data_IF_542050978122
#
_entry.id   IF_542050978122
#
_cell.length_a   1.000
_cell.length_b   1.000
_cell.length_c   1.000
_cell.angle_alpha   90.00
_cell.angle_beta   90.00
_cell.angle_gamma   90.00
#
_symmetry.space_group_name_H-M   'P 1'
#
loop_
_entity.id
_entity.type
_entity.pdbx_description
1 polymer ?
#
# COMPACT_ATOMS: atom_id res chain seq x y z
N UNK A 1 -3.17 79.00 7.13
CA UNK A 1 -3.67 77.77 6.90
C UNK A 1 -3.14 76.62 6.40
N UNK A 2 -2.89 76.11 7.46
CA UNK A 2 -1.80 74.83 7.77
C UNK A 2 -2.26 73.57 6.30
N UNK A 3 -1.36 73.26 6.01
CA UNK A 3 -1.91 72.18 4.90
C UNK A 3 -0.55 70.66 5.26
N UNK A 4 -1.15 69.79 5.85
CA UNK A 4 -1.23 68.71 6.09
C UNK A 4 -0.53 67.71 5.36
N UNK A 5 0.36 67.52 5.09
CA UNK A 5 0.86 66.53 4.27
C UNK A 5 0.70 64.78 4.88
N UNK A 6 0.21 64.33 4.29
CA UNK A 6 0.01 62.62 5.17
C UNK A 6 0.69 62.07 4.34
N UNK A 7 1.99 61.22 4.57
CA UNK A 7 2.74 60.52 3.94
C UNK A 7 2.04 58.95 4.26
N UNK A 8 1.17 58.14 3.55
CA UNK A 8 1.67 57.14 3.50
C UNK A 8 2.41 55.85 3.14
N UNK A 9 2.98 55.49 4.16
CA UNK A 9 4.52 54.34 4.01
C UNK A 9 3.45 53.51 4.04
N UNK A 10 3.63 53.20 2.86
CA UNK A 10 3.05 51.17 2.24
C UNK A 10 4.24 50.04 2.10
N UNK A 11 4.17 50.03 3.84
CA UNK A 11 5.26 48.91 4.34
C UNK A 11 4.72 47.69 3.00
N UNK A 12 5.86 47.44 2.00
CA UNK A 12 5.83 46.37 0.91
C UNK A 12 6.32 44.76 2.16
N UNK A 13 5.20 44.02 2.55
CA UNK A 13 5.59 42.72 2.93
C UNK A 13 6.24 42.01 1.95
N UNK A 14 7.28 42.38 2.01
CA UNK A 14 8.21 41.16 1.30
C UNK A 14 7.79 39.69 1.71
N UNK A 15 7.06 38.63 1.58
CA UNK A 15 7.20 37.27 1.63
C UNK A 15 8.24 36.74 1.17
N UNK A 16 9.53 36.73 2.74
CA UNK A 16 10.52 35.66 2.11
C UNK A 16 9.55 34.36 2.14
N UNK A 17 10.07 33.90 1.05
CA UNK A 17 10.36 32.15 0.23
C UNK A 17 11.38 32.16 1.29
N UNK A 18 11.22 31.25 2.47
CA UNK A 18 11.41 30.19 3.21
C UNK A 18 11.83 29.16 2.19
N UNK A 19 12.82 28.50 1.83
CA UNK A 19 13.53 27.43 1.25
C UNK A 19 13.17 26.26 2.06
N UNK A 20 11.86 25.69 2.02
CA UNK A 20 11.27 24.63 2.37
C UNK A 20 11.89 23.07 1.91
N UNK A 21 12.92 22.90 2.80
CA UNK A 21 13.50 21.47 2.31
C UNK A 21 12.06 20.61 1.33
N UNK A 22 12.26 19.80 0.19
CA UNK A 22 11.23 19.55 -0.49
C UNK A 22 10.94 18.20 0.61
N UNK A 23 9.25 18.27 0.39
CA UNK A 23 8.23 17.12 0.99
C UNK A 23 8.82 15.53 0.05
N UNK A 24 8.73 14.48 0.66
CA UNK A 24 9.04 13.21 0.28
C UNK A 24 8.00 13.21 -0.83
N UNK A 25 8.35 11.87 -1.74
CA UNK A 25 6.90 12.43 -3.16
C UNK A 25 6.41 11.65 -2.23
N UNK A 26 5.08 11.56 -2.79
CA UNK A 26 3.86 10.62 -2.44
C UNK A 26 3.98 9.13 -2.66
N UNK A 27 3.41 8.57 -1.81
CA UNK A 27 3.68 6.97 -1.95
C UNK A 27 2.36 6.92 -3.30
N UNK A 28 2.85 6.18 -4.11
CA UNK A 28 1.64 5.82 -5.02
C UNK A 28 1.26 4.03 -5.17
N UNK A 29 -0.42 4.41 -5.06
CA UNK A 29 -1.14 2.86 -4.71
C UNK A 29 -0.40 2.17 -6.10
N UNK A 30 -0.41 0.76 -5.13
CA UNK A 30 -0.04 0.09 -6.30
C UNK A 30 -1.37 -0.05 -7.53
N UNK A 31 -0.65 -1.04 -8.77
CA UNK A 31 -1.89 -1.64 -9.57
C UNK A 31 -1.85 -2.65 -9.50
N UNK A 32 -2.77 -3.81 -9.74
CA UNK A 32 -2.31 -5.20 -9.99
C UNK A 32 -3.69 -5.37 -11.02
N UNK A 33 -3.04 -6.38 -12.33
CA UNK A 33 -3.97 -6.56 -13.12
C UNK A 33 -2.73 -7.75 -13.43
N UNK A 34 -4.03 -8.90 -13.83
CA UNK A 34 -3.51 -10.45 -14.57
C UNK A 34 -2.45 -11.39 -13.44
N UNK A 35 -2.54 -10.76 -12.17
CA UNK A 35 -1.75 -11.68 -11.21
C UNK A 35 -0.02 -10.69 -10.82
N UNK A 36 -0.48 -9.40 -11.92
CA UNK A 36 1.12 -8.78 -11.61
C UNK A 36 0.79 -7.57 -11.21
N UNK A 37 1.56 -7.11 -10.01
CA UNK A 37 1.73 -6.06 -9.29
C UNK A 37 2.99 -4.99 -9.63
N UNK A 38 2.03 -3.87 -10.28
CA UNK A 38 3.07 -2.56 -10.71
C UNK A 38 3.12 -1.85 -9.57
N UNK A 39 4.33 -1.42 -9.16
CA UNK A 39 4.83 0.19 -8.72
C UNK A 39 5.37 0.84 -8.81
N UNK A 40 5.11 1.44 -8.66
CA UNK A 40 6.04 3.53 -8.67
C UNK A 40 6.60 3.39 -7.78
N UNK A 41 8.23 2.93 -7.46
CA UNK A 41 9.32 2.92 -6.25
C UNK A 41 9.82 4.45 -5.67
N UNK A 42 9.56 5.91 -6.90
CA UNK A 42 9.97 6.97 -6.83
C UNK A 42 11.00 7.10 -5.37
N UNK A 43 12.34 6.43 -5.80
CA UNK A 43 13.60 6.20 -5.22
C UNK A 43 14.54 7.17 -4.97
N UNK A 44 15.25 7.65 -5.76
CA UNK A 44 16.47 8.52 -5.85
C UNK A 44 16.16 9.48 -6.79
N UNK A 45 14.86 9.61 -7.49
CA UNK A 45 14.41 10.54 -8.09
C UNK A 45 15.18 11.17 -9.71
N UNK A 46 16.39 10.46 -9.92
CA UNK A 46 17.06 10.44 -11.15
C UNK A 46 16.09 9.74 -12.39
N UNK A 47 15.54 8.77 -12.29
CA UNK A 47 14.66 8.17 -12.86
C UNK A 47 13.56 7.69 -12.50
N UNK A 48 12.22 7.69 -13.18
CA UNK A 48 10.57 7.49 -12.52
C UNK A 48 10.66 5.97 -13.33
N UNK A 49 10.32 4.66 -12.59
CA UNK A 49 10.61 3.39 -13.09
C UNK A 49 9.33 2.41 -12.84
N UNK A 50 8.83 1.72 -13.25
CA UNK A 50 8.12 0.51 -13.00
C UNK A 50 8.55 -0.25 -12.78
N UNK A 51 8.35 -1.25 -11.16
CA UNK A 51 8.66 -2.55 -11.07
C UNK A 51 7.16 -3.84 -11.50
N UNK A 52 7.20 -4.54 -11.89
CA UNK A 52 6.07 -5.70 -12.23
C UNK A 52 6.32 -6.76 -11.52
N UNK A 53 5.92 -6.93 -10.36
CA UNK A 53 6.17 -8.23 -9.38
C UNK A 53 5.19 -9.11 -9.79
N UNK A 54 5.30 -10.07 -9.75
CA UNK A 54 4.61 -11.72 -10.12
C UNK A 54 3.71 -12.07 -8.15
N UNK A 55 2.39 -11.60 -8.39
CA UNK A 55 1.71 -11.63 -6.70
C UNK A 55 1.71 -12.89 -6.20
N UNK A 56 1.86 -13.91 -6.70
CA UNK A 56 1.64 -15.25 -6.11
C UNK A 56 3.39 -15.72 -5.50
N UNK A 57 4.13 -15.16 -6.49
CA UNK A 57 5.45 -16.08 -6.43
C UNK A 57 6.64 -14.74 -5.36
N UNK A 58 5.52 -13.49 -5.38
CA UNK A 58 6.90 -12.54 -5.09
C UNK A 58 8.09 -12.49 -5.54
N UNK A 59 8.29 -12.72 -6.88
CA UNK A 59 9.36 -12.31 -7.72
C UNK A 59 8.88 -10.98 -8.97
N UNK A 60 10.03 -9.92 -8.42
CA UNK A 60 10.02 -9.43 -10.04
C UNK A 60 9.83 -9.97 -11.20
N UNK A 61 9.16 -9.22 -12.06
CA UNK A 61 8.92 -9.99 -13.56
C UNK A 61 9.57 -8.69 -14.32
N UNK A 62 9.68 -8.02 -14.29
CA UNK A 62 10.55 -6.70 -15.35
C UNK A 62 10.52 -5.45 -14.55
N UNK A 63 11.26 -4.50 -14.42
CA UNK A 63 11.72 -3.36 -13.96
C UNK A 63 11.68 -2.31 -15.65
N UNK A 64 10.90 -1.31 -15.59
CA UNK A 64 11.09 -0.52 -16.52
C UNK A 64 11.01 0.96 -16.49
N UNK A 65 12.09 2.11 -16.90
CA UNK A 65 11.95 3.26 -16.66
C UNK A 65 11.01 4.09 -17.81
N UNK A 66 10.41 4.72 -16.98
CA UNK A 66 9.14 5.54 -17.57
C UNK A 66 9.78 6.45 -18.49
N UNK A 67 10.43 7.85 -17.42
CA UNK A 67 11.00 8.59 -17.66
C UNK A 67 12.05 9.08 -16.79
N UNK A 68 13.09 10.01 -17.35
CA UNK A 68 14.28 10.61 -16.46
C UNK A 68 14.54 11.85 -16.27
N UNK A 69 15.04 12.01 -14.82
CA UNK A 69 14.81 13.44 -14.64
C UNK A 69 16.58 13.92 -14.91
N UNK A 70 16.61 14.88 -16.28
CA UNK A 70 17.52 15.90 -16.93
C UNK A 70 17.69 16.56 -15.96
N UNK A 71 19.13 16.77 -15.11
CA UNK A 71 19.43 17.27 -14.23
C UNK A 71 20.58 18.50 -14.56
N UNK A 72 20.39 20.03 -14.66
CA UNK A 72 21.24 20.50 -14.84
C UNK A 72 22.12 20.48 -13.80
N UNK A 73 23.32 20.38 -13.85
CA UNK A 73 24.87 20.68 -12.70
C UNK A 73 24.52 21.73 -12.12
N UNK A 74 24.00 22.75 -12.32
CA UNK A 74 24.51 24.22 -11.95
C UNK A 74 23.15 24.58 -10.95
N UNK A 75 22.35 23.90 -11.36
CA UNK A 75 20.57 23.73 -10.02
C UNK A 75 21.14 22.71 -9.06
N UNK A 76 20.17 22.66 -7.74
CA UNK A 76 19.88 21.83 -7.09
C UNK A 76 19.83 20.85 -7.47
N UNK A 77 20.07 19.06 -7.21
CA UNK A 77 18.99 18.49 -7.66
C UNK A 77 17.94 18.29 -6.95
N UNK A 78 17.71 18.46 -6.34
CA UNK A 78 16.22 17.90 -5.01
C UNK A 78 15.15 18.92 -5.95
N UNK A 79 15.49 19.80 -6.58
CA UNK A 79 14.51 20.91 -7.19
C UNK A 79 14.05 20.64 -8.54
N UNK A 80 14.71 19.86 -8.98
CA UNK A 80 14.70 19.09 -10.55
C UNK A 80 14.21 18.28 -10.73
N UNK A 81 13.96 16.95 -9.51
CA UNK A 81 13.06 15.69 -9.49
C UNK A 81 11.34 16.01 -9.54
N UNK A 82 11.56 15.39 -10.35
CA UNK A 82 9.63 14.95 -10.29
C UNK A 82 9.12 13.19 -10.72
N UNK A 83 8.41 12.65 -9.59
CA UNK A 83 7.82 11.27 -9.60
C UNK A 83 6.50 10.87 -9.85
N UNK A 84 6.37 10.07 -10.59
CA UNK A 84 5.12 9.14 -10.46
C UNK A 84 3.83 9.68 -9.31
N UNK A 85 2.92 10.40 -9.96
CA UNK A 85 2.23 10.90 -9.01
C UNK A 85 1.14 9.56 -8.70
N UNK A 86 0.83 9.20 -10.01
CA UNK A 86 -0.46 8.13 -10.35
C UNK A 86 -0.23 6.90 -10.68
N UNK A 87 -0.74 5.76 -11.05
CA UNK A 87 -1.02 4.36 -11.42
C UNK A 87 -2.16 3.96 -11.60
N UNK A 88 -2.79 3.62 -13.09
CA UNK A 88 -3.78 2.78 -13.71
C UNK A 88 -4.04 1.91 -14.42
N UNK A 89 -4.87 1.15 -14.64
CA UNK A 89 -5.15 0.20 -15.67
C UNK A 89 -5.93 0.30 -16.79
N UNK A 90 -6.08 0.27 -17.63
CA UNK A 90 -7.45 0.38 -18.49
C UNK A 90 -6.63 -1.02 -20.08
N UNK A 91 -7.68 -2.07 -19.80
CA UNK A 91 -7.05 -3.44 -20.49
C UNK A 91 -5.81 -3.56 -20.00
N UNK A 92 -5.07 -3.97 -21.73
CA UNK A 92 -3.67 -4.19 -21.51
C UNK A 92 -2.64 -2.74 -21.59
N UNK A 93 -2.95 -1.42 -20.95
CA UNK A 93 -2.17 -0.47 -21.07
C UNK A 93 -2.17 -0.25 -19.21
N UNK A 94 -1.08 -0.01 -19.25
CA UNK A 94 -0.89 0.65 -17.89
C UNK A 94 -0.47 2.11 -17.99
N UNK A 95 -1.41 3.15 -17.03
CA UNK A 95 -1.58 4.95 -17.48
C UNK A 95 -0.57 4.94 -16.00
N UNK A 96 0.34 5.58 -16.27
CA UNK A 96 1.44 6.30 -15.36
C UNK A 96 1.32 8.27 -15.65
N UNK A 97 1.03 8.64 -14.19
CA UNK A 97 0.51 10.37 -14.27
C UNK A 97 1.60 11.02 -13.44
N UNK A 98 2.48 12.01 -14.03
CA UNK A 98 3.73 12.13 -13.21
C UNK A 98 2.78 13.26 -12.13
N UNK A 99 3.92 14.00 -11.40
CA UNK A 99 3.55 15.45 -10.76
C UNK A 99 3.39 16.30 -11.59
N UNK A 100 3.67 16.70 -12.69
CA UNK A 100 3.69 17.47 -13.89
C UNK A 100 2.43 17.21 -14.19
N UNK A 101 1.76 16.21 -14.27
CA UNK A 101 0.71 16.44 -15.41
C UNK A 101 0.69 15.43 -16.17
N UNK A 102 2.13 15.13 -16.55
CA UNK A 102 1.89 14.03 -18.11
C UNK A 102 1.43 12.94 -17.93
N UNK A 103 1.13 12.43 -18.48
CA UNK A 103 0.46 10.93 -18.55
C UNK A 103 1.03 9.75 -19.94
N UNK A 104 1.45 9.17 -19.40
CA UNK A 104 2.64 7.45 -19.59
C UNK A 104 1.70 6.97 -20.29
N UNK A 105 1.36 6.19 -21.20
CA UNK A 105 0.45 5.04 -21.42
C UNK A 105 1.69 3.90 -21.88
N UNK A 106 1.64 2.72 -20.86
CA UNK A 106 2.22 1.55 -21.31
C UNK A 106 1.78 0.15 -21.48
N UNK A 107 2.22 -0.01 -22.64
CA UNK A 107 1.95 -1.55 -23.28
C UNK A 107 1.94 -2.32 -22.50
N UNK A 108 1.27 -3.29 -21.83
CA UNK A 108 2.21 -4.38 -20.79
C UNK A 108 2.52 -5.60 -21.91
N UNK A 109 2.18 -5.57 -22.54
CA UNK A 109 2.81 -7.32 -23.39
C UNK A 109 4.16 -6.73 -24.06
N UNK A 110 4.30 -4.91 -25.14
CA UNK A 110 5.35 -5.08 -25.72
C UNK A 110 6.22 -3.88 -24.58
N UNK A 111 5.89 -3.30 -23.63
CA UNK A 111 6.88 -2.14 -22.74
C UNK A 111 6.63 -1.08 -23.75
N UNK A 112 6.07 -0.96 -24.95
CA UNK A 112 5.80 0.46 -25.81
C UNK A 112 5.50 1.33 -24.77
N UNK A 113 6.15 2.96 -24.77
CA UNK A 113 6.11 3.71 -24.11
C UNK A 113 5.23 5.21 -24.52
N UNK A 114 4.10 5.24 -24.76
CA UNK A 114 3.62 6.58 -25.40
C UNK A 114 3.43 7.80 -24.40
N UNK A 115 3.68 8.69 -24.54
CA UNK A 115 3.30 9.87 -23.80
C UNK A 115 2.18 10.79 -24.57
N UNK A 116 1.08 11.11 -23.76
CA UNK A 116 0.28 12.02 -24.33
C UNK A 116 -0.16 13.18 -23.33
N UNK A 117 0.13 14.32 -23.68
CA UNK A 117 -0.67 15.63 -23.05
C UNK A 117 -2.04 15.82 -23.03
N UNK A 118 -2.72 15.09 -23.77
CA UNK A 118 -4.18 15.03 -23.72
C UNK A 118 -5.04 14.92 -21.92
N UNK A 119 -4.95 15.74 -21.67
CA UNK A 119 -5.91 16.06 -20.31
C UNK A 119 -6.99 14.81 -20.16
N UNK A 120 -6.62 14.15 -19.07
CA UNK A 120 -7.68 13.16 -18.31
C UNK A 120 -9.22 13.00 -18.33
N UNK A 121 -9.79 13.46 -19.64
CA UNK A 121 -10.86 13.29 -19.99
C UNK A 121 -11.23 11.62 -19.73
N UNK A 122 -11.99 12.34 -18.17
CA UNK A 122 -12.82 11.53 -17.16
C UNK A 122 -13.30 9.60 -17.88
N UNK A 123 -11.98 9.00 -18.23
CA UNK A 123 -12.14 7.97 -18.09
C UNK A 123 -12.59 7.40 -16.63
N UNK A 124 -13.80 6.53 -16.61
CA UNK A 124 -14.05 6.22 -15.35
C UNK A 124 -12.78 5.19 -14.87
N UNK A 125 -12.25 5.65 -13.70
CA UNK A 125 -11.01 4.23 -13.22
C UNK A 125 -11.59 3.50 -12.83
N UNK A 126 -11.91 2.09 -13.65
CA UNK A 126 -12.44 1.30 -12.82
C UNK A 126 -10.89 0.72 -12.16
N UNK A 127 -10.69 0.92 -10.91
CA UNK A 127 -9.40 0.38 -10.30
C UNK A 127 -9.80 -1.49 -10.81
N UNK A 128 -8.76 -2.25 -11.73
CA UNK A 128 -8.96 -3.32 -11.93
C UNK A 128 -8.91 -4.24 -10.49
N UNK A 129 -9.97 -4.37 -9.74
CA UNK A 129 -9.76 -5.08 -8.42
C UNK A 129 -10.58 -6.10 -8.05
N UNK A 130 -11.57 -6.25 -8.96
CA UNK A 130 -12.33 -7.39 -9.02
C UNK A 130 -12.23 -8.95 -9.64
N UNK A 131 -11.33 -9.52 -10.46
CA UNK A 131 -11.05 -10.61 -11.00
C UNK A 131 -10.08 -11.60 -10.10
N UNK A 132 -9.34 -10.84 -9.31
CA UNK A 132 -8.40 -11.75 -8.27
C UNK A 132 -8.25 -12.01 -6.84
N UNK A 133 -8.97 -10.60 -6.16
CA UNK A 133 -9.43 -10.93 -5.00
C UNK A 133 -10.48 -12.08 -4.68
N UNK A 134 -9.67 -13.07 -3.73
CA UNK A 134 -10.52 -13.96 -3.57
C UNK A 134 -12.59 -13.45 -3.15
N UNK A 135 -13.25 -14.40 -3.87
CA UNK A 135 -15.31 -13.80 -3.83
C UNK A 135 -15.07 -13.33 -2.43
N UNK A 136 -14.35 -14.60 -1.13
CA UNK A 136 -14.57 -14.23 0.15
C UNK A 136 -14.02 -13.01 0.74
N UNK A 137 -13.50 -12.22 -0.01
CA UNK A 137 -12.47 -10.68 0.70
C UNK A 137 -13.72 -10.01 -0.09
N UNK A 138 -14.27 -10.09 -1.45
CA UNK A 138 -14.99 -8.91 -2.33
C UNK A 138 -16.00 -8.53 -1.39
N UNK A 139 -17.09 -10.13 -1.10
CA UNK A 139 -17.69 -10.00 -0.51
C UNK A 139 -17.94 -9.54 0.46
N UNK A 140 -16.98 -10.00 2.07
CA UNK A 140 -17.07 -9.52 3.07
C UNK A 140 -16.55 -8.19 3.46
N UNK A 141 -15.69 -7.58 2.90
CA UNK A 141 -15.18 -6.41 2.79
C UNK A 141 -15.44 -5.34 1.95
N UNK A 142 -15.16 -5.72 0.50
CA UNK A 142 -15.24 -4.40 -0.43
C UNK A 142 -17.33 -4.46 -0.59
N UNK A 143 -17.99 -5.20 -0.95
CA UNK A 143 -19.77 -5.49 -0.70
C UNK A 143 -19.98 -5.82 0.58
N UNK A 144 -19.56 -5.89 1.67
CA UNK A 144 -20.20 -6.12 2.60
C UNK A 144 -20.89 -5.15 3.72
N UNK A 145 -21.06 -5.24 4.81
CA UNK A 145 -21.25 -4.37 5.70
C UNK A 145 -20.33 -3.54 6.38
N UNK A 146 -19.10 -4.16 5.78
CA UNK A 146 -17.73 -4.16 6.52
C UNK A 146 -17.34 -2.38 5.52
N UNK A 147 -17.68 -2.79 4.53
CA UNK A 147 -16.76 -1.71 3.91
C UNK A 147 -16.98 -0.06 3.52
N UNK A 148 -18.38 0.24 4.51
CA UNK A 148 -18.69 1.51 5.04
C UNK A 148 -17.33 1.80 5.93
N UNK A 149 -16.73 1.08 6.33
CA UNK A 149 -15.72 1.29 7.87
C UNK A 149 -14.01 1.21 7.10
N UNK A 150 -14.08 0.17 6.43
CA UNK A 150 -12.78 -0.80 6.40
C UNK A 150 -12.95 -0.49 4.30
N UNK A 151 -11.48 -0.49 4.04
CA UNK A 151 -11.16 -0.56 2.70
C UNK A 151 -9.78 -1.30 2.58
N UNK A 152 -9.82 -2.17 1.42
CA UNK A 152 -8.57 -3.10 1.37
C UNK A 152 -7.23 -2.19 1.45
N UNK A 153 -5.70 -2.51 1.96
CA UNK A 153 -4.98 -2.20 1.54
C UNK A 153 -3.56 -2.56 1.02
N UNK A 154 -2.90 -1.80 -0.05
CA UNK A 154 -1.87 -2.75 -0.96
C UNK A 154 -0.78 -2.33 -0.47
N UNK A 155 -0.26 -2.07 0.85
CA UNK A 155 0.51 -1.40 1.27
C UNK A 155 1.85 -2.02 1.47
N UNK A 156 1.85 -3.56 1.38
CA UNK A 156 2.54 -5.06 1.70
C UNK A 156 2.09 -5.92 0.54
N UNK A 157 3.03 -6.61 0.11
CA UNK A 157 2.63 -7.93 -0.81
C UNK A 157 3.38 -9.01 -0.32
N UNK A 158 2.70 -10.65 -0.72
CA UNK A 158 0.72 -10.62 -1.07
C UNK A 158 0.18 -9.29 -0.13
N UNK A 159 -0.74 -8.87 -0.47
CA UNK A 159 -2.27 -8.03 0.31
C UNK A 159 -2.97 -8.53 1.16
N UNK A 160 -3.08 -9.82 0.60
CA UNK A 160 -4.00 -11.16 1.15
C UNK A 160 -2.99 -12.54 1.33
N UNK A 161 -3.29 -13.25 2.20
CA UNK A 161 -2.89 -14.72 2.40
C UNK A 161 -4.13 -15.52 2.41
N UNK A 162 -3.87 -16.57 2.27
CA UNK A 162 -4.84 -17.99 2.34
C UNK A 162 -4.17 -19.05 2.99
N UNK A 163 -4.90 -19.63 3.91
CA UNK A 163 -4.95 -20.49 4.84
C UNK A 163 -5.88 -21.15 5.46
N UNK A 164 -5.11 -21.81 6.64
CA UNK A 164 -6.43 -22.76 7.28
C UNK A 164 -6.66 -21.90 8.50
N UNK A 165 -6.77 -20.40 8.66
CA UNK A 165 -6.07 -19.99 10.19
C UNK A 165 -7.41 -20.04 11.38
N UNK A 166 -8.58 -20.60 11.47
CA UNK A 166 -8.97 -21.06 12.22
C UNK A 166 -8.91 -22.49 12.84
N UNK A 167 -8.47 -23.31 11.85
CA UNK A 167 -7.80 -25.00 12.01
C UNK A 167 -9.39 -25.70 11.64
N UNK A 168 -10.51 -25.17 10.89
CA UNK A 168 -11.54 -26.38 10.51
C UNK A 168 -11.54 -26.93 9.11
N UNK A 169 -10.12 -26.54 8.52
CA UNK A 169 -9.46 -27.32 7.59
C UNK A 169 -10.56 -26.46 6.09
N UNK A 170 -10.82 -25.55 6.00
CA UNK A 170 -10.96 -24.92 5.11
C UNK A 170 -10.09 -23.81 4.74
N UNK A 171 -10.36 -23.27 3.59
CA UNK A 171 -9.50 -21.90 3.13
C UNK A 171 -10.11 -20.68 3.42
N UNK A 172 -9.37 -19.48 4.70
CA UNK A 172 -9.97 -18.78 4.94
C UNK A 172 -8.58 -17.88 4.10
N UNK A 173 -9.16 -16.12 4.20
CA UNK A 173 -8.63 -15.21 3.44
C UNK A 173 -8.02 -14.41 5.07
N UNK A 174 -6.92 -13.68 4.79
CA UNK A 174 -6.58 -12.87 5.68
C UNK A 174 -6.19 -11.82 4.51
N UNK A 175 -6.83 -10.45 4.86
CA UNK A 175 -6.38 -9.69 4.00
C UNK A 175 -5.89 -8.51 4.76
N UNK A 176 -5.08 -7.36 4.37
CA UNK A 176 -4.89 -5.94 4.74
C UNK A 176 -5.48 -4.75 4.71
N UNK A 177 -6.20 -4.17 5.60
CA UNK A 177 -6.94 -3.19 5.26
C UNK A 177 -7.01 -2.22 5.90
N UNK A 178 -7.44 -0.67 5.94
CA UNK A 178 -7.08 0.57 6.01
C UNK A 178 -8.64 1.03 6.99
N UNK A 179 -8.72 1.09 7.97
CA UNK A 179 -9.68 2.16 8.37
C UNK A 179 -10.11 3.59 7.82
N UNK A 180 -11.62 3.58 7.29
CA UNK A 180 -11.27 4.92 6.74
C UNK A 180 -11.39 6.19 7.16
N UNK A 181 -11.89 6.17 8.84
CA UNK A 181 -11.91 7.32 9.15
C UNK A 181 -10.81 7.94 10.26
N UNK A 182 -9.52 6.62 10.62
CA UNK A 182 -8.34 7.37 10.81
C UNK A 182 -7.45 6.78 10.22
N UNK A 183 -7.17 5.93 8.92
CA UNK A 183 -6.50 5.78 7.97
C UNK A 183 -5.47 4.51 8.67
N UNK A 184 -5.98 3.83 10.21
CA UNK A 184 -5.23 2.88 10.82
C UNK A 184 -5.10 1.74 10.31
N UNK A 185 -4.41 0.80 9.89
CA UNK A 185 -4.18 -0.44 9.43
C UNK A 185 -4.42 -1.30 9.95
N UNK A 186 -4.45 -2.43 9.32
CA UNK A 186 -4.76 -4.07 10.26
C UNK A 186 -4.85 -5.06 9.12
N UNK A 187 -5.44 -6.33 9.36
CA UNK A 187 -5.84 -7.42 8.94
C UNK A 187 -7.57 -8.09 9.23
N UNK A 188 -7.98 -7.79 8.29
CA UNK A 188 -9.07 -9.05 8.46
C UNK A 188 -8.93 -10.20 7.51
N UNK A 189 -9.61 -11.06 8.71
CA UNK A 189 -9.45 -12.71 8.80
C UNK A 189 -10.88 -12.57 8.12
N UNK A 190 -11.33 -13.42 7.08
CA UNK A 190 -12.47 -13.73 6.87
C UNK A 190 -12.53 -15.54 7.07
N UNK A 191 -13.18 -16.21 7.79
CA UNK A 191 -13.28 -17.71 7.83
C UNK A 191 -13.89 -18.38 6.67
N UNK A 192 -13.31 -19.04 6.21
CA UNK A 192 -14.05 -19.66 4.37
C UNK A 192 -15.34 -20.88 5.01
N UNK A 193 -15.60 -21.25 6.18
CA UNK A 193 -16.82 -22.09 6.38
C UNK A 193 -18.05 -21.25 5.94
N UNK A 194 -17.73 -20.04 7.28
CA UNK A 194 -18.71 -19.58 7.40
C UNK A 194 -18.90 -17.98 7.43
N UNK A 195 -17.94 -17.36 6.24
CA UNK A 195 -17.72 -16.25 6.15
C UNK A 195 -17.56 -15.06 7.13
N UNK A 196 -17.55 -15.32 8.78
CA UNK A 196 -17.31 -14.61 9.63
C UNK A 196 -16.26 -13.78 9.72
N UNK A 197 -15.82 -12.19 9.87
CA UNK A 197 -14.64 -11.27 9.80
C UNK A 197 -14.22 -11.17 10.89
N UNK A 198 -12.97 -11.33 11.56
CA UNK A 198 -12.47 -10.55 12.70
C UNK A 198 -11.07 -9.93 12.09
N UNK A 199 -11.67 -8.47 12.43
CA UNK A 199 -10.39 -6.80 12.15
C UNK A 199 -9.52 -6.93 13.54
N UNK A 200 -8.38 -6.96 12.65
CA UNK A 200 -7.00 -7.22 13.91
C UNK A 200 -6.29 -5.72 13.30
N UNK A 201 -6.03 -4.90 14.45
CA UNK A 201 -5.62 -3.59 14.34
C UNK A 201 -6.61 -3.28 13.62
N UNK A 202 -6.18 -1.78 12.56
CA UNK A 202 -7.78 -0.58 12.09
C UNK A 202 -8.51 -0.27 12.91
N UNK A 203 -7.55 0.06 14.32
CA UNK A 203 -8.71 0.52 15.42
C UNK A 203 -9.33 -0.33 16.51
N UNK A 204 -8.58 -1.88 16.21
CA UNK A 204 -9.26 -2.68 16.89
C UNK A 204 -8.03 -3.49 17.96
N UNK A 205 -7.28 -3.11 18.91
CA UNK A 205 -6.15 -3.47 19.58
C UNK A 205 -6.12 -4.84 19.73
N UNK A 206 -4.97 -5.86 19.69
CA UNK A 206 -4.66 -7.09 19.96
C UNK A 206 -3.04 -7.34 20.63
N UNK A 207 -2.82 -7.60 21.55
CA UNK A 207 -1.58 -8.17 22.40
C UNK A 207 -0.48 -6.59 21.96
N UNK A 208 0.63 -7.16 21.91
CA UNK A 208 1.51 -5.49 21.84
C UNK A 208 1.91 -5.25 20.51
N UNK A 209 0.47 -5.46 19.64
CA UNK A 209 0.85 -4.91 17.69
C UNK A 209 0.17 -3.68 17.68
N UNK A 210 -0.97 -3.73 19.48
CA UNK A 210 -1.39 -2.14 18.94
C UNK A 210 -3.06 -1.99 18.18
N UNK A 211 -3.84 -1.39 18.08
CA UNK A 211 -4.74 -0.73 17.39
C UNK A 211 -4.16 -0.61 15.81
N UNK A 212 -3.07 -0.36 15.69
CA UNK A 212 -2.54 0.42 14.16
C UNK A 212 -1.23 -0.75 13.66
N UNK A 213 -1.51 -1.15 12.48
CA UNK A 213 -0.38 -2.19 11.93
C UNK A 213 0.63 -1.30 11.31
N UNK A 214 0.41 -0.02 10.99
CA UNK A 214 1.44 0.97 10.53
C UNK A 214 2.71 -0.07 10.34
N UNK A 215 3.30 -0.31 11.76
CA UNK A 215 4.52 -0.68 12.42
C UNK A 215 5.06 -2.12 11.06
N UNK A 216 4.27 -2.73 10.86
CA UNK A 216 4.47 -3.88 10.18
C UNK A 216 4.93 -4.00 8.63
N UNK A 217 6.17 -4.71 8.18
CA UNK A 217 6.52 -4.69 6.27
C UNK A 217 6.51 -5.88 5.85
N UNK A 218 6.59 -6.83 7.18
CA UNK A 218 6.15 -8.15 6.65
C UNK A 218 5.51 -9.15 7.14
N UNK A 219 4.91 -9.83 6.36
CA UNK A 219 3.84 -10.81 6.88
C UNK A 219 3.76 -12.13 5.98
N UNK A 220 3.75 -13.28 6.58
CA UNK A 220 3.25 -14.83 5.97
C UNK A 220 2.83 -15.57 6.52
N UNK A 221 1.91 -16.89 6.04
CA UNK A 221 1.94 -17.51 6.49
C UNK A 221 2.81 -18.71 7.48
N UNK A 222 2.32 -18.99 8.85
CA UNK A 222 3.29 -19.58 9.57
C UNK A 222 2.35 -21.08 9.37
N UNK A 223 2.83 -22.31 9.03
CA UNK A 223 2.02 -24.00 8.66
C UNK A 223 1.96 -24.24 10.23
N UNK A 224 0.73 -24.48 10.75
CA UNK A 224 0.23 -24.79 12.01
C UNK A 224 1.21 -26.32 12.20
N UNK A 225 1.46 -27.18 11.35
CA UNK A 225 2.57 -28.07 11.72
C UNK A 225 4.00 -27.99 11.39
N UNK A 226 4.42 -26.79 11.23
CA UNK A 226 5.98 -26.24 11.38
C UNK A 226 6.24 -26.28 12.22
N UNK A 227 7.35 -27.47 13.00
CA UNK A 227 8.12 -28.06 13.82
C UNK A 227 9.01 -26.35 14.50
N UNK A 228 8.64 -26.08 15.75
CA UNK A 228 9.79 -24.98 16.39
C UNK A 228 10.11 -25.46 17.42
N UNK A 229 11.80 -26.29 17.19
CA UNK A 229 12.01 -26.75 18.13
C UNK A 229 12.58 -26.35 19.62
N UNK A 230 11.31 -25.17 19.50
CA UNK A 230 11.42 -24.52 20.78
C UNK A 230 10.15 -24.96 21.91
N UNK A 231 10.65 -25.74 23.20
CA UNK A 231 9.87 -26.55 24.07
C UNK A 231 8.77 -25.59 24.44
N UNK A 232 8.72 -24.08 24.23
CA UNK A 232 7.52 -23.35 24.79
C UNK A 232 6.30 -23.08 23.82
N UNK A 233 6.66 -23.19 22.37
CA UNK A 233 5.86 -23.06 21.33
C UNK A 233 4.21 -23.16 21.69
N UNK A 234 3.41 -22.44 21.36
CA UNK A 234 1.95 -22.54 21.55
C UNK A 234 1.55 -23.60 20.33
N UNK A 235 0.74 -24.67 20.74
CA UNK A 235 0.24 -25.54 19.86
C UNK A 235 -0.55 -25.00 19.37
N UNK A 236 -0.77 -24.85 17.86
CA UNK A 236 -1.48 -24.22 17.01
C UNK A 236 -2.65 -24.89 16.36
N UNK A 237 -3.81 -24.23 16.34
CA UNK A 237 -4.93 -25.41 15.81
C UNK A 237 -5.08 -25.32 14.27
N UNK A 238 -4.46 -23.90 13.73
CA UNK A 238 -4.34 -23.84 12.09
C UNK A 238 -3.14 -23.08 11.54
N UNK A 239 -3.07 -22.57 10.64
CA UNK A 239 -2.08 -21.79 10.19
C UNK A 239 -2.47 -20.62 11.39
N UNK A 240 -1.27 -19.77 11.42
CA UNK A 240 -0.52 -18.62 12.23
C UNK A 240 -0.44 -17.42 10.85
N UNK A 241 -0.34 -16.19 11.38
CA UNK A 241 0.13 -15.36 10.76
C UNK A 241 1.73 -14.65 11.36
N UNK A 242 2.73 -15.04 10.72
CA UNK A 242 3.79 -13.98 11.55
C UNK A 242 4.16 -12.64 10.87
N UNK A 243 3.67 -11.91 11.46
CA UNK A 243 4.00 -10.08 11.00
C UNK A 243 5.00 -9.84 11.47
N UNK A 244 6.13 -8.77 10.99
CA UNK A 244 7.34 -8.31 11.73
C UNK A 244 7.33 -7.14 10.88
N UNK A 245 8.29 -6.17 11.54
CA UNK A 245 9.07 -5.37 11.36
C UNK A 245 10.52 -5.94 10.57
N UNK A 246 11.03 -5.73 9.87
CA UNK A 246 12.32 -6.11 9.57
C UNK A 246 13.30 -5.81 10.28
N UNK A 247 14.15 -6.24 10.95
CA UNK A 247 15.44 -6.41 12.15
C UNK A 247 15.00 -5.23 12.72
N UNK A 248 14.02 -5.44 13.29
CA UNK A 248 13.14 -5.23 15.06
C UNK A 248 12.29 -6.36 15.82
N UNK A 249 11.16 -6.65 15.44
CA UNK A 249 10.74 -7.25 15.90
C UNK A 249 10.07 -7.97 15.29
N UNK A 250 9.24 -9.97 15.64
CA UNK A 250 8.29 -9.75 15.18
C UNK A 250 6.83 -10.48 15.72
N UNK A 251 6.14 -10.99 15.44
CA UNK A 251 4.69 -12.08 16.19
C UNK A 251 4.19 -12.81 15.36
N UNK A 252 3.72 -13.43 16.40
CA UNK A 252 2.30 -14.73 15.69
C UNK A 252 1.27 -14.15 15.87
N UNK A 253 0.09 -14.28 14.85
CA UNK A 253 -0.86 -13.96 15.17
C UNK A 253 -1.59 -15.48 14.95
N UNK A 254 -2.36 -16.08 15.96
CA UNK A 254 -2.96 -17.66 15.84
C UNK A 254 -4.06 -17.81 16.35
N UNK A 255 -5.26 -18.76 15.96
CA UNK A 255 -6.42 -19.08 16.64
C UNK A 255 -6.08 -20.03 17.52
N UNK A 256 -6.96 -19.53 18.74
CA UNK A 256 -6.69 -20.43 20.22
C UNK A 256 -7.61 -21.13 20.27
N UNK A 257 -9.05 -21.42 19.55
CA UNK A 257 -9.98 -22.10 19.57
C UNK A 257 -11.26 -21.55 19.84
N UNK A 258 -11.01 -19.91 20.36
CA UNK A 258 -11.95 -19.20 20.66
C UNK A 258 -11.89 -17.83 19.96
N UNK A 259 -11.04 -17.35 19.99
CA UNK A 259 -10.28 -15.95 19.02
C UNK A 259 -8.71 -15.79 18.62
N UNK A 260 -8.15 -15.28 17.86
CA UNK A 260 -6.89 -14.51 17.55
C UNK A 260 -6.37 -14.14 19.02
N UNK A 261 -4.94 -14.90 19.00
CA UNK A 261 -4.00 -14.16 20.05
C UNK A 261 -2.99 -13.61 19.49
N UNK A 262 -2.18 -13.40 19.98
CA UNK A 262 -0.79 -12.32 20.04
C UNK A 262 0.08 -13.07 20.78
N UNK A 263 1.26 -13.34 20.01
CA UNK A 263 2.26 -13.93 20.61
C UNK A 263 3.66 -13.30 20.34
N UNK A 264 4.60 -12.72 20.98
CA UNK A 264 5.54 -11.46 20.47
C UNK A 264 7.12 -12.45 20.36
N UNK A 265 7.75 -12.65 19.41
CA UNK A 265 8.83 -13.30 19.21
C UNK A 265 10.08 -12.70 18.51
N UNK A 266 10.60 -12.14 19.35
CA UNK A 266 12.06 -11.01 19.38
C UNK A 266 11.75 -10.32 20.19
N UNK A 267 12.84 -8.66 21.04
CA UNK A 267 12.95 -8.34 21.85
C UNK A 267 12.65 -6.92 21.14
#
# INVERSE_FOLDING_TARGET
MTRFSVIFFALALLAESSFGKRTPPATVEPVIHEGVRYIAPNDDGRRAHIEAWDVQTNRKLWDLTVFTNRIDPKLEEDVQWFFIDKLGVHDETLIVKSERGITYQIDLKTKAITQSEAAWSAIPGVPAHRNEIPELIERAITNGSLAKKYELSYRMNPFYLRGDFDGDSKIDAAALVKERSTGKLGIAIVHGSTGKVTILGAGTAIGNGGDDFEWMDSWRIHARDHATDETSAPKLRGDALLVSKSEAASALIYWNGKRYVWSQHGD
#
